data_IF_883229747429
#
_entry.id   IF_883229747429
#
_cell.length_a   1.000
_cell.length_b   1.000
_cell.length_c   1.000
_cell.angle_alpha   90.00
_cell.angle_beta   90.00
_cell.angle_gamma   90.00
#
_symmetry.space_group_name_H-M   'P 1'
#
loop_
_entity.id
_entity.type
_entity.pdbx_description
1 polymer ?
#
# COMPACT_ATOMS: atom_id res chain seq x y z
N UNK A 1 -7.96 -44.56 17.28
CA UNK A 1 -7.01 -43.75 15.88
C UNK A 1 -7.21 -42.44 16.11
N UNK A 2 -6.61 -41.47 16.49
CA UNK A 2 -6.78 -40.18 16.61
C UNK A 2 -7.30 -39.17 15.33
N UNK A 3 -7.76 -38.41 14.98
CA UNK A 3 -8.00 -37.14 13.95
C UNK A 3 -6.90 -36.29 14.46
N UNK A 4 -5.62 -35.93 13.53
CA UNK A 4 -4.56 -34.86 13.87
C UNK A 4 -5.18 -33.63 12.72
N UNK A 5 -5.24 -32.61 13.05
CA UNK A 5 -5.13 -31.35 12.41
C UNK A 5 -6.03 -30.72 12.15
N UNK A 6 -6.32 -29.54 13.07
CA UNK A 6 -7.48 -28.41 13.07
C UNK A 6 -6.13 -27.30 12.72
N UNK A 7 -6.78 -26.14 11.73
CA UNK A 7 -5.98 -25.22 11.30
C UNK A 7 -6.16 -23.96 12.41
N UNK A 8 -4.60 -23.63 12.96
CA UNK A 8 -4.83 -22.15 14.24
C UNK A 8 -5.34 -21.48 13.56
N UNK A 9 -6.44 -20.61 14.00
CA UNK A 9 -6.43 -19.56 14.21
C UNK A 9 -5.98 -18.70 15.13
N UNK A 10 -5.07 -17.74 13.53
CA UNK A 10 -4.40 -16.82 14.38
C UNK A 10 -4.98 -15.33 14.92
N UNK A 11 -4.96 -15.39 16.58
CA UNK A 11 -5.42 -13.80 16.68
C UNK A 11 -4.27 -12.99 16.46
N UNK A 12 -4.71 -11.92 15.71
CA UNK A 12 -4.07 -10.80 15.88
C UNK A 12 -4.11 -9.62 17.16
N UNK A 13 -3.09 -9.67 17.84
CA UNK A 13 -3.39 -8.47 18.87
C UNK A 13 -2.83 -6.85 18.14
N UNK A 14 -4.31 -6.02 18.41
CA UNK A 14 -4.10 -4.83 17.63
C UNK A 14 -3.11 -4.24 18.83
N UNK A 15 -2.07 -3.49 18.95
CA UNK A 15 -1.39 -2.66 19.75
C UNK A 15 -2.12 -1.53 19.93
N UNK A 16 -2.86 -1.27 21.23
CA UNK A 16 -3.42 -0.38 21.71
C UNK A 16 -2.68 1.11 21.84
N UNK A 17 -3.73 1.84 20.88
CA UNK A 17 -2.83 3.34 20.25
C UNK A 17 -2.79 4.48 21.40
N UNK A 18 -1.37 4.78 21.66
CA UNK A 18 -1.12 5.84 22.34
C UNK A 18 -1.09 7.00 21.46
N UNK A 19 -2.05 8.10 21.65
CA UNK A 19 -2.35 9.24 21.07
C UNK A 19 -1.09 10.26 21.46
N UNK A 20 -0.25 10.37 20.45
CA UNK A 20 0.90 11.09 20.05
C UNK A 20 0.98 11.85 18.85
N UNK A 21 0.22 13.22 19.45
CA UNK A 21 0.20 14.53 17.90
C UNK A 21 1.35 14.72 17.18
N UNK A 22 1.90 13.61 16.49
CA UNK A 22 3.17 13.96 15.55
C UNK A 22 2.78 13.02 14.64
N UNK A 23 2.64 13.31 13.10
CA UNK A 23 3.16 12.43 12.22
C UNK A 23 4.09 12.06 12.33
N UNK A 24 4.08 10.66 11.75
CA UNK A 24 5.45 9.82 12.03
C UNK A 24 6.24 10.14 10.37
N UNK A 25 7.84 10.34 10.98
CA UNK A 25 8.37 10.92 9.96
C UNK A 25 8.39 9.39 8.85
N UNK A 26 8.42 10.17 7.23
CA UNK A 26 8.26 9.28 6.16
C UNK A 26 9.42 8.22 6.45
N UNK A 27 10.38 8.13 7.17
CA UNK A 27 11.23 7.17 7.29
C UNK A 27 10.83 6.04 8.56
N UNK A 28 9.57 6.49 9.06
CA UNK A 28 8.88 5.35 10.00
C UNK A 28 8.00 4.59 9.10
N UNK A 29 7.89 4.56 7.96
CA UNK A 29 7.05 3.38 7.37
C UNK A 29 7.92 2.76 6.43
N UNK A 30 9.05 2.92 6.42
CA UNK A 30 10.32 2.10 5.20
C UNK A 30 9.91 0.53 5.29
N UNK A 31 9.60 0.00 6.48
CA UNK A 31 9.56 -1.53 6.57
C UNK A 31 8.10 -1.44 6.19
N UNK A 32 7.20 -0.97 5.56
CA UNK A 32 5.76 -1.25 5.37
C UNK A 32 5.56 -1.70 3.16
N UNK A 33 6.74 -0.67 2.89
CA UNK A 33 6.78 -0.83 1.57
C UNK A 33 8.67 -1.98 1.03
N UNK A 34 8.74 -2.76 2.07
CA UNK A 34 9.48 -3.64 2.21
C UNK A 34 9.14 -4.77 1.02
N UNK A 35 9.24 -4.75 -0.11
CA UNK A 35 8.99 -6.15 -0.89
C UNK A 35 9.56 -6.78 -0.17
N UNK A 36 7.81 -8.08 -0.03
CA UNK A 36 8.35 -9.39 1.09
C UNK A 36 8.46 -10.55 -0.44
N UNK A 37 9.44 -10.23 -0.86
CA UNK A 37 9.62 -10.94 -2.12
C UNK A 37 11.08 -11.43 -1.49
N UNK A 38 11.81 -12.72 -1.27
CA UNK A 38 12.99 -12.31 -1.28
C UNK A 38 13.73 -12.69 -2.79
N UNK A 39 14.23 -11.50 -2.96
CA UNK A 39 15.19 -11.11 -3.92
C UNK A 39 16.33 -12.70 -4.21
N UNK A 40 15.82 -13.80 -4.78
CA UNK A 40 16.35 -14.82 -5.42
C UNK A 40 17.46 -13.76 -6.49
N UNK A 41 19.03 -14.17 -6.87
CA UNK A 41 19.87 -14.34 -7.78
C UNK A 41 19.49 -15.19 -8.63
N UNK A 42 18.38 -14.73 -9.93
CA UNK A 42 18.16 -15.49 -10.90
C UNK A 42 19.39 -16.01 -11.48
N UNK A 43 20.02 -17.10 -11.79
CA UNK A 43 21.33 -18.00 -12.51
C UNK A 43 21.07 -17.81 -13.80
N UNK A 44 21.90 -17.10 -14.41
CA UNK A 44 21.86 -17.05 -15.76
C UNK A 44 22.11 -18.15 -16.23
N UNK A 45 21.25 -18.95 -16.26
CA UNK A 45 21.16 -20.81 -16.82
C UNK A 45 19.68 -20.78 -17.90
N UNK A 46 20.24 -21.14 -19.34
CA UNK A 46 18.96 -20.43 -20.48
C UNK A 46 17.89 -21.77 -20.41
N UNK A 47 17.65 -22.14 -19.20
CA UNK A 47 17.20 -23.45 -19.13
C UNK A 47 15.65 -23.06 -17.92
N UNK A 48 15.12 -22.40 -18.21
CA UNK A 48 13.95 -21.92 -17.18
C UNK A 48 13.18 -23.08 -17.55
N UNK A 49 12.19 -23.48 -16.73
CA UNK A 49 10.85 -24.83 -16.39
C UNK A 49 9.82 -24.43 -17.47
N UNK A 50 9.19 -23.19 -18.03
CA UNK A 50 8.32 -23.12 -18.75
C UNK A 50 9.10 -23.22 -20.56
N UNK A 51 10.12 -23.24 -20.78
CA UNK A 51 10.91 -23.68 -22.06
C UNK A 51 10.25 -25.31 -22.15
N UNK A 52 9.34 -25.45 -23.82
CA UNK A 52 8.72 -26.83 -23.75
C UNK A 52 9.77 -27.81 -24.06
N UNK A 53 11.16 -27.54 -24.69
CA UNK A 53 12.21 -28.37 -24.47
C UNK A 53 12.98 -28.82 -22.99
N UNK A 54 13.33 -27.99 -21.95
CA UNK A 54 13.25 -28.16 -20.69
C UNK A 54 12.66 -28.36 -19.73
N UNK A 55 11.40 -28.58 -20.05
CA UNK A 55 10.28 -29.53 -18.71
C UNK A 55 10.07 -30.82 -19.69
N UNK A 56 10.53 -31.52 -20.40
CA UNK A 56 10.09 -33.03 -20.86
C UNK A 56 11.47 -33.60 -19.97
N UNK A 57 12.46 -32.78 -20.41
CA UNK A 57 14.02 -33.05 -19.65
C UNK A 57 14.23 -33.37 -18.44
N UNK A 58 13.15 -32.18 -18.05
CA UNK A 58 13.17 -32.27 -15.81
C UNK A 58 12.38 -33.09 -15.56
N UNK A 59 11.44 -33.32 -16.30
CA UNK A 59 10.25 -34.01 -16.11
C UNK A 59 10.74 -35.66 -15.43
N UNK A 60 11.80 -36.14 -16.92
CA UNK A 60 11.85 -37.35 -17.19
C UNK A 60 13.15 -37.67 -15.91
N UNK A 61 13.86 -37.35 -15.42
CA UNK A 61 14.73 -36.85 -14.10
C UNK A 61 14.29 -37.11 -13.12
N UNK A 62 13.16 -36.08 -12.66
CA UNK A 62 12.56 -35.87 -11.13
C UNK A 62 11.09 -36.38 -11.53
N UNK A 63 10.53 -37.36 -11.34
CA UNK A 63 9.40 -37.88 -11.05
C UNK A 63 7.99 -37.17 -10.10
N UNK A 64 8.69 -36.15 -9.75
CA UNK A 64 7.83 -35.37 -8.43
C UNK A 64 7.20 -34.10 -9.07
N UNK A 65 7.28 -33.39 -10.36
CA UNK A 65 7.45 -32.13 -10.68
C UNK A 65 6.28 -32.26 -11.66
N UNK A 66 6.26 -33.16 -12.22
CA UNK A 66 5.13 -33.59 -13.33
C UNK A 66 3.50 -33.61 -12.95
N UNK A 67 2.72 -32.49 -13.33
CA UNK A 67 0.93 -32.56 -12.69
C UNK A 67 1.07 -34.14 -13.45
N UNK A 68 -0.53 -34.18 -11.97
CA UNK A 68 -0.74 -35.60 -12.11
C UNK A 68 -1.78 -36.33 -13.39
N UNK A 69 -0.58 -36.53 -14.37
CA UNK A 69 -0.84 -37.48 -15.11
C UNK A 69 -0.67 -38.77 -14.27
N UNK A 70 -2.04 -39.56 -13.73
CA UNK A 70 -2.69 -40.73 -13.21
C UNK A 70 -1.84 -41.11 -14.75
N UNK A 71 -0.70 -41.82 -14.37
CA UNK A 71 -0.25 -42.82 -15.28
C UNK A 71 -1.23 -43.75 -15.42
N UNK A 72 -1.68 -43.91 -16.65
CA UNK A 72 -2.46 -45.32 -16.60
C UNK A 72 -1.45 -46.39 -16.61
N UNK A 73 -1.10 -46.76 -15.58
CA UNK A 73 -0.22 -47.72 -15.20
C UNK A 73 -0.73 -49.26 -15.79
N UNK A 74 -1.06 -49.75 -16.79
CA UNK A 74 -1.52 -50.32 -17.62
C UNK A 74 -1.31 -50.42 -18.73
N UNK A 75 -0.31 -49.75 -19.81
CA UNK A 75 0.64 -50.07 -21.11
C UNK A 75 1.72 -51.01 -20.84
N UNK A 76 1.11 -52.55 -21.23
CA UNK A 76 1.73 -53.62 -21.55
C UNK A 76 2.94 -53.37 -22.69
N UNK A 77 4.24 -53.46 -22.06
CA UNK A 77 5.38 -53.07 -23.16
C UNK A 77 4.70 -53.44 -24.80
N UNK A 78 5.75 -52.73 -25.29
CA UNK A 78 5.75 -52.75 -26.55
C UNK A 78 6.86 -53.82 -27.12
N UNK A 79 5.95 -54.77 -27.37
CA UNK A 79 6.67 -56.12 -27.69
C UNK A 79 7.04 -56.11 -29.00
N UNK A 80 8.74 -55.66 -29.31
CA UNK A 80 9.11 -55.86 -30.88
C UNK A 80 8.60 -56.59 -31.64
N UNK A 81 8.56 -57.03 -32.53
CA UNK A 81 8.27 -57.72 -33.69
C UNK A 81 8.79 -58.84 -34.09
N UNK A 82 8.77 -60.04 -33.65
CA UNK A 82 9.25 -61.16 -34.45
C UNK A 82 9.34 -61.49 -35.89
N UNK A 83 10.16 -61.90 -36.27
CA UNK A 83 10.98 -62.25 -37.72
C UNK A 83 9.84 -62.94 -38.23
N UNK A 84 9.16 -63.15 -39.41
CA UNK A 84 8.68 -64.16 -40.38
C UNK A 84 9.22 -65.45 -39.84
N UNK A 85 7.96 -66.61 -39.78
CA UNK A 85 8.79 -67.38 -39.70
C UNK A 85 7.39 -68.23 -40.33
N UNK A 86 7.09 -69.21 -41.24
CA UNK A 86 6.26 -69.92 -41.61
C UNK A 86 5.47 -71.09 -41.25
N UNK A 87 4.79 -70.88 -39.83
CA UNK A 87 4.57 -72.10 -39.43
C UNK A 87 2.70 -71.03 -39.27
N UNK A 88 1.69 -71.76 -38.93
CA UNK A 88 0.29 -71.69 -39.33
C UNK A 88 -0.27 -70.74 -38.43
N UNK A 89 -0.35 -69.47 -38.46
CA UNK A 89 -0.68 -68.50 -37.88
C UNK A 89 -2.39 -68.56 -36.97
N UNK A 90 -2.26 -69.43 -36.12
CA UNK A 90 -3.54 -69.97 -35.53
C UNK A 90 -2.99 -69.64 -33.91
N UNK A 91 -1.76 -69.24 -33.39
CA UNK A 91 -1.53 -69.87 -31.49
C UNK A 91 -1.08 -67.83 -31.36
N UNK A 92 -1.21 -67.09 -32.31
CA UNK A 92 -1.43 -65.61 -32.04
C UNK A 92 -2.85 -65.06 -31.71
N UNK A 93 -4.18 -66.11 -31.82
CA UNK A 93 -5.34 -66.03 -31.32
C UNK A 93 -6.00 -65.67 -29.93
N UNK A 94 -6.49 -64.75 -29.55
CA UNK A 94 -7.35 -64.33 -28.40
C UNK A 94 -8.15 -65.32 -28.55
N UNK A 95 -8.95 -66.22 -28.10
CA UNK A 95 -9.76 -66.92 -27.72
C UNK A 95 -11.19 -65.93 -27.47
N UNK A 96 -12.18 -66.33 -27.89
CA UNK A 96 -13.81 -65.57 -27.60
C UNK A 96 -13.61 -65.25 -26.38
N UNK A 97 -13.67 -66.35 -25.28
CA UNK A 97 -13.05 -65.49 -23.68
C UNK A 97 -12.26 -64.64 -23.13
N UNK A 98 -11.07 -64.47 -23.90
CA UNK A 98 -10.23 -63.69 -23.52
C UNK A 98 -10.58 -62.35 -24.09
N UNK A 99 -11.51 -62.49 -25.31
CA UNK A 99 -12.38 -60.99 -25.89
C UNK A 99 -13.73 -60.59 -25.02
N UNK A 100 -14.36 -61.72 -24.61
CA UNK A 100 -15.03 -62.02 -23.40
C UNK A 100 -14.43 -60.78 -22.14
N UNK A 101 -13.61 -61.23 -21.65
CA UNK A 101 -12.74 -60.99 -20.30
C UNK A 101 -12.51 -59.11 -20.63
N UNK A 102 -11.86 -59.08 -21.68
CA UNK A 102 -11.46 -57.67 -22.48
C UNK A 102 -12.37 -56.70 -22.36
N UNK A 103 -13.85 -56.66 -22.93
CA UNK A 103 -14.89 -56.31 -22.97
C UNK A 103 -15.14 -56.01 -21.84
N UNK A 104 -15.94 -56.93 -20.73
CA UNK A 104 -16.05 -56.50 -19.93
C UNK A 104 -15.35 -55.85 -18.64
N UNK A 105 -13.97 -56.25 -18.64
CA UNK A 105 -12.56 -55.02 -18.55
C UNK A 105 -13.28 -53.47 -18.61
N UNK A 106 -13.37 -53.76 -19.92
CA UNK A 106 -13.37 -52.36 -20.56
C UNK A 106 -14.53 -51.61 -20.58
N UNK A 107 -15.21 -52.19 -20.06
CA UNK A 107 -16.80 -51.90 -19.95
C UNK A 107 -16.72 -51.60 -18.69
N UNK A 108 -16.23 -51.85 -17.33
CA UNK A 108 -16.24 -51.11 -15.64
C UNK A 108 -15.31 -49.98 -15.65
N UNK A 109 -14.33 -50.62 -16.78
CA UNK A 109 -13.10 -49.29 -17.08
C UNK A 109 -14.02 -48.13 -17.11
N UNK A 110 -14.92 -48.24 -18.26
CA UNK A 110 -15.34 -46.90 -19.06
C UNK A 110 -16.79 -46.33 -17.34
N UNK A 111 -17.21 -47.48 -17.43
CA UNK A 111 -18.46 -46.81 -16.09
C UNK A 111 -17.44 -45.86 -14.99
N UNK A 112 -16.43 -46.54 -14.97
CA UNK A 112 -15.58 -45.55 -13.68
C UNK A 112 -15.56 -44.03 -14.64
N UNK A 113 -15.03 -44.24 -15.31
CA UNK A 113 -14.52 -43.17 -16.03
C UNK A 113 -15.43 -42.19 -16.26
N UNK A 114 -16.89 -42.49 -16.46
CA UNK A 114 -18.12 -41.90 -16.30
C UNK A 114 -18.29 -41.42 -15.40
N UNK A 115 -18.16 -41.75 -14.02
CA UNK A 115 -18.33 -42.11 -13.03
C UNK A 115 -17.52 -40.72 -12.45
N UNK A 116 -16.19 -40.82 -12.44
CA UNK A 116 -14.97 -39.85 -11.98
C UNK A 116 -14.90 -38.42 -13.32
N UNK A 117 -15.52 -38.27 -14.19
CA UNK A 117 -15.91 -37.23 -15.09
C UNK A 117 -17.22 -36.65 -14.59
N UNK A 118 -18.18 -37.37 -13.76
CA UNK A 118 -19.48 -36.39 -13.63
C UNK A 118 -18.93 -36.12 -12.16
N UNK A 119 -18.26 -36.73 -11.45
CA UNK A 119 -17.88 -36.18 -10.04
C UNK A 119 -16.77 -34.86 -10.31
N UNK A 120 -16.02 -35.01 -11.26
CA UNK A 120 -15.25 -34.16 -11.45
C UNK A 120 -15.78 -32.61 -11.92
N UNK A 121 -17.09 -32.66 -12.93
CA UNK A 121 -17.70 -31.92 -13.44
C UNK A 121 -18.74 -30.83 -12.45
N UNK A 122 -19.04 -31.90 -11.65
CA UNK A 122 -19.92 -31.48 -10.07
C UNK A 122 -18.91 -30.30 -9.16
N UNK A 123 -17.89 -31.02 -8.87
CA UNK A 123 -16.76 -30.39 -8.14
C UNK A 123 -16.07 -29.14 -8.64
N UNK A 124 -16.02 -29.26 -10.65
CA UNK A 124 -15.60 -28.28 -10.85
C UNK A 124 -16.72 -26.57 -10.79
N UNK A 125 -18.00 -27.02 -10.65
CA UNK A 125 -18.71 -26.18 -10.94
C UNK A 125 -18.71 -25.53 -9.23
N UNK A 126 -19.18 -26.55 -8.31
CA UNK A 126 -19.01 -25.71 -6.98
C UNK A 126 -17.85 -24.90 -6.70
N UNK A 127 -16.10 -25.18 -7.30
CA UNK A 127 -15.19 -24.41 -7.01
C UNK A 127 -15.20 -23.46 -7.77
N UNK A 128 -16.34 -23.07 -9.35
CA UNK A 128 -16.68 -21.54 -10.00
C UNK A 128 -17.45 -21.29 -9.27
N UNK A 129 -18.25 -21.34 -8.82
CA UNK A 129 -19.42 -20.94 -7.80
C UNK A 129 -18.86 -20.18 -6.95
N UNK A 130 -17.96 -21.08 -5.55
CA UNK A 130 -17.32 -20.37 -4.60
C UNK A 130 -16.36 -19.14 -4.98
N UNK A 131 -15.59 -19.40 -6.01
CA UNK A 131 -14.70 -18.37 -6.36
C UNK A 131 -15.31 -17.21 -7.09
N UNK A 132 -16.35 -17.50 -7.21
CA UNK A 132 -17.78 -16.08 -8.74
C UNK A 132 -18.11 -15.45 -6.90
N UNK A 133 -18.22 -16.41 -6.05
CA UNK A 133 -18.97 -15.29 -4.90
C UNK A 133 -17.96 -14.48 -3.52
N UNK A 134 -16.88 -15.72 -3.98
CA UNK A 134 -15.47 -15.10 -2.85
C UNK A 134 -15.23 -13.77 -3.39
N UNK A 135 -15.28 -13.56 -5.05
CA UNK A 135 -14.33 -12.54 -5.85
C UNK A 135 -15.73 -11.30 -5.53
N UNK A 136 -16.82 -11.59 -5.91
CA UNK A 136 -17.98 -10.99 -5.63
C UNK A 136 -17.98 -10.10 -3.98
N UNK A 137 -17.72 -10.96 -3.17
CA UNK A 137 -17.71 -10.16 -2.02
C UNK A 137 -16.39 -9.21 -1.80
N UNK A 138 -15.11 -9.71 -2.23
CA UNK A 138 -14.08 -9.12 -1.91
C UNK A 138 -13.74 -7.75 -2.87
N UNK A 139 -14.65 -8.02 -3.72
CA UNK A 139 -14.82 -6.43 -5.07
C UNK A 139 -15.96 -5.55 -4.19
N UNK A 140 -16.99 -6.29 -3.61
CA UNK A 140 -17.66 -5.27 -3.10
C UNK A 140 -17.37 -4.80 -1.76
N UNK A 141 -16.29 -4.90 -0.58
CA UNK A 141 -15.51 -5.09 0.34
C UNK A 141 -14.99 -3.66 0.03
N UNK A 142 -13.81 -3.96 -1.18
CA UNK A 142 -12.46 -3.28 -1.56
C UNK A 142 -13.35 -1.86 -2.01
N UNK A 143 -14.74 -2.14 -2.75
CA UNK A 143 -14.96 -0.65 -3.46
C UNK A 143 -15.88 0.19 -2.40
N UNK A 144 -16.43 -0.45 -1.32
CA UNK A 144 -16.88 0.46 -0.02
C UNK A 144 -15.45 0.99 0.77
N UNK A 145 -14.27 -0.11 1.02
CA UNK A 145 -13.42 0.75 1.25
C UNK A 145 -12.99 1.87 0.75
N UNK A 146 -12.62 1.84 -0.80
CA UNK A 146 -12.03 3.12 -1.50
C UNK A 146 -12.60 3.94 -1.03
N UNK A 147 -14.33 3.75 -1.37
CA UNK A 147 -14.92 4.62 -0.94
C UNK A 147 -15.15 5.64 0.36
N UNK A 148 -14.79 4.98 1.03
CA UNK A 148 -14.72 5.63 2.64
C UNK A 148 -13.30 6.64 2.71
N UNK A 149 -12.55 5.90 2.33
CA UNK A 149 -11.48 6.37 2.07
C UNK A 149 -11.02 7.77 1.54
N UNK A 150 -11.52 7.95 0.23
CA UNK A 150 -11.74 9.28 -0.46
C UNK A 150 -12.54 9.73 0.10
N UNK A 151 -13.82 9.64 0.78
CA UNK A 151 -14.69 10.98 1.44
C UNK A 151 -13.72 11.11 2.32
N UNK A 152 -12.88 10.17 3.22
CA UNK A 152 -12.18 10.52 4.52
C UNK A 152 -10.62 11.63 4.00
N UNK A 153 -10.56 11.13 2.31
CA UNK A 153 -9.44 12.22 2.06
C UNK A 153 -10.37 13.94 1.71
N UNK A 154 -11.58 13.48 1.53
CA UNK A 154 -11.98 14.54 0.79
C UNK A 154 -12.15 16.04 2.00
N UNK A 155 -12.84 14.77 3.24
CA UNK A 155 -13.11 15.53 4.46
C UNK A 155 -11.92 16.21 5.16
N UNK A 156 -10.88 15.81 4.94
CA UNK A 156 -9.24 16.23 5.61
C UNK A 156 -9.35 17.31 4.94
N UNK A 157 -9.10 17.16 2.97
CA UNK A 157 -9.17 18.44 2.57
C UNK A 157 -9.79 19.92 2.51
N UNK A 158 -10.97 19.47 2.82
CA UNK A 158 -12.12 20.53 3.24
C UNK A 158 -11.26 21.05 4.72
N UNK A 159 -11.44 20.50 5.37
CA UNK A 159 -10.95 20.98 6.81
C UNK A 159 -9.61 21.90 6.46
N UNK A 160 -8.60 21.60 5.98
CA UNK A 160 -7.01 22.26 5.60
C UNK A 160 -7.06 23.47 4.89
N UNK A 161 -8.30 23.29 4.09
CA UNK A 161 -8.75 24.60 3.22
C UNK A 161 -9.23 25.46 4.24
N UNK A 162 -10.59 25.53 5.09
CA UNK A 162 -10.50 26.23 6.31
C UNK A 162 -9.81 26.74 6.43
N UNK A 163 -8.85 25.93 7.36
CA UNK A 163 -8.13 26.46 8.38
C UNK A 163 -6.94 27.26 7.57
N UNK A 164 -6.32 26.31 6.32
CA UNK A 164 -5.72 27.90 5.46
C UNK A 164 -6.21 29.23 5.17
N UNK A 165 -7.98 29.32 5.12
CA UNK A 165 -8.84 30.49 4.96
C UNK A 165 -8.52 31.65 6.01
N UNK A 166 -8.92 30.79 7.25
CA UNK A 166 -8.45 31.55 8.21
C UNK A 166 -7.09 32.13 8.46
N UNK A 167 -6.18 31.34 8.98
CA UNK A 167 -4.60 31.81 8.80
C UNK A 167 -4.78 33.23 7.78
N UNK A 168 -4.73 32.87 6.72
CA UNK A 168 -4.96 33.88 5.87
C UNK A 168 -5.85 35.03 6.28
N UNK A 169 -6.71 35.14 7.00
CA UNK A 169 -7.69 36.27 7.22
C UNK A 169 -6.90 36.97 8.51
N UNK A 170 -6.07 35.63 9.47
CA UNK A 170 -5.78 36.86 10.89
C UNK A 170 -4.33 36.88 10.50
N UNK A 171 -3.81 36.41 9.16
CA UNK A 171 -2.05 37.40 8.63
C UNK A 171 -2.56 38.40 8.18
N UNK A 172 -3.65 38.60 7.36
CA UNK A 172 -3.89 40.22 6.69
C UNK A 172 -4.57 40.91 7.64
N UNK A 173 -5.35 40.75 9.07
CA UNK A 173 -5.27 41.26 10.04
C UNK A 173 -4.27 41.55 10.85
N UNK A 174 -3.46 40.51 11.29
CA UNK A 174 -1.97 41.38 12.20
C UNK A 174 -1.08 42.00 11.32
N UNK A 175 -0.79 41.92 10.10
CA UNK A 175 -0.49 42.68 9.09
C UNK A 175 -1.06 44.36 9.07
N UNK A 176 -2.47 43.83 8.58
CA UNK A 176 -3.09 45.53 8.60
C UNK A 176 -2.41 46.66 10.27
N UNK A 177 -2.69 45.70 11.33
CA UNK A 177 -2.11 46.15 12.54
C UNK A 177 -1.13 46.89 12.92
N UNK A 178 -0.09 46.11 12.41
CA UNK A 178 1.81 45.90 12.14
C UNK A 178 1.54 47.47 11.36
N UNK A 179 0.94 47.51 9.58
CA UNK A 179 1.11 48.81 9.30
C UNK A 179 0.04 49.74 10.09
N UNK A 180 -0.10 50.37 10.53
CA UNK A 180 -1.03 51.22 11.48
C UNK A 180 -0.18 51.49 12.89
N UNK A 181 0.79 50.45 13.41
CA UNK A 181 1.30 50.47 14.34
C UNK A 181 3.00 51.29 13.82
N UNK A 182 3.49 50.73 12.64
CA UNK A 182 4.57 51.19 11.61
C UNK A 182 3.86 53.04 11.33
N UNK A 183 2.96 53.48 11.32
CA UNK A 183 2.30 54.68 10.68
C UNK A 183 2.38 55.38 12.09
N UNK A 184 2.03 54.29 12.99
CA UNK A 184 1.50 55.69 14.26
C UNK A 184 3.35 55.54 14.93
N UNK A 185 4.31 54.82 14.90
CA UNK A 185 5.55 55.39 15.25
C UNK A 185 6.37 56.29 14.47
N UNK A 186 5.98 56.25 12.75
CA UNK A 186 6.58 57.37 11.94
C UNK A 186 5.85 58.52 12.11
N UNK A 187 4.34 58.93 12.95
CA UNK A 187 4.07 60.28 13.45
C UNK A 187 4.97 60.53 14.08
N UNK A 188 5.05 59.62 15.43
CA UNK A 188 5.95 60.34 17.03
C UNK A 188 7.69 60.99 16.44
N UNK A 189 8.16 60.75 15.32
CA UNK A 189 9.35 60.53 15.13
C UNK A 189 9.49 61.75 14.84
N UNK A 190 8.93 63.07 14.23
CA UNK A 190 8.67 64.31 13.81
C UNK A 190 8.32 65.37 15.44
N UNK A 191 7.49 64.14 16.45
CA UNK A 191 7.83 65.28 17.32
C UNK A 191 8.47 64.95 18.05
N UNK A 192 9.21 64.24 18.44
CA UNK A 192 10.72 63.82 19.21
C UNK A 192 11.48 64.95 18.61
N UNK A 193 11.67 65.04 17.17
CA UNK A 193 12.73 66.25 16.89
C UNK A 193 12.42 67.59 16.71
N UNK A 194 11.19 67.44 17.21
CA UNK A 194 10.22 69.51 17.83
C UNK A 194 11.22 69.70 18.80
N UNK A 195 10.45 68.40 19.91
CA UNK A 195 11.16 68.24 21.33
C UNK A 195 12.40 68.85 21.75
N UNK A 196 13.45 67.54 20.70
CA UNK A 196 14.86 68.02 20.30
C UNK A 196 15.63 68.96 20.25
N UNK A 197 14.74 69.84 19.49
CA UNK A 197 15.06 71.25 19.07
C UNK A 197 14.78 72.70 19.30
N UNK A 198 13.70 72.35 20.44
CA UNK A 198 13.13 73.21 21.30
C UNK A 198 14.07 72.93 22.71
N UNK A 199 14.63 71.80 23.28
CA UNK A 199 15.36 71.73 24.38
C UNK A 199 16.93 72.53 23.88
N UNK A 200 17.61 72.32 22.58
CA UNK A 200 18.62 73.20 22.20
C UNK A 200 18.39 74.37 22.34
N UNK A 201 17.70 74.76 21.88
CA UNK A 201 16.76 76.52 21.56
C UNK A 201 17.55 76.75 23.18
N UNK A 202 16.75 76.48 23.91
CA UNK A 202 16.42 76.69 25.46
C UNK A 202 17.94 76.37 25.83
N UNK A 203 18.81 75.74 25.72
CA UNK A 203 20.09 75.74 26.31
C UNK A 203 20.94 76.38 25.80
N UNK A 204 20.78 77.43 24.88
CA UNK A 204 21.22 78.28 24.67
C UNK A 204 21.09 79.87 25.05
N UNK A 205 19.83 80.05 26.02
CA UNK A 205 19.69 80.99 27.06
C UNK A 205 20.82 81.38 28.04
N UNK A 206 20.91 82.99 28.43
CA UNK A 206 22.15 83.11 29.23
C UNK A 206 21.42 83.33 30.15
N UNK A 207 23.05 83.38 31.25
CA UNK A 207 22.13 83.95 32.89
C UNK A 207 20.99 83.83 33.28
N UNK A 208 20.75 84.70 34.02
CA UNK A 208 18.94 84.60 34.33
C UNK A 208 17.98 83.66 34.05
N UNK A 209 18.01 83.68 32.56
CA UNK A 209 17.16 82.96 31.35
C UNK A 209 17.21 81.80 31.28
N UNK A 210 18.55 81.14 31.85
CA UNK A 210 19.19 79.42 31.49
C UNK A 210 18.01 79.10 32.91
N UNK A 211 17.02 78.62 32.93
CA UNK A 211 16.42 78.50 33.90
C UNK A 211 15.53 77.18 33.30
N UNK A 212 15.23 76.49 34.24
CA UNK A 212 14.39 74.93 34.18
C UNK A 212 13.24 75.05 34.49
N UNK A 213 12.36 75.99 33.52
CA UNK A 213 11.04 75.98 33.46
C UNK A 213 10.27 74.75 33.44
N UNK A 214 8.52 74.89 33.67
CA UNK A 214 7.79 73.80 33.52
C UNK A 214 8.07 72.95 32.03
N UNK A 215 8.10 74.20 31.05
CA UNK A 215 7.49 73.34 30.07
C UNK A 215 9.04 72.47 29.57
N UNK A 216 10.43 73.18 30.09
CA UNK A 216 11.31 72.46 29.70
C UNK A 216 11.26 71.21 30.25
N UNK A 217 10.95 70.83 31.46
CA UNK A 217 9.75 69.28 32.17
C UNK A 217 9.53 68.69 31.22
N UNK A 218 8.30 69.12 30.59
CA UNK A 218 7.21 69.08 29.76
C UNK A 218 8.08 68.45 28.22
N UNK A 219 8.83 69.41 27.95
CA UNK A 219 9.65 68.78 26.58
C UNK A 219 10.49 67.27 26.98
N UNK A 220 11.33 66.89 28.32
CA UNK A 220 11.80 65.91 28.56
C UNK A 220 11.15 64.65 28.35
N UNK A 221 9.29 65.60 29.08
CA UNK A 221 9.24 63.87 29.44
C UNK A 221 8.04 63.28 28.24
N UNK A 222 8.16 64.59 27.05
CA UNK A 222 7.60 64.24 25.21
C UNK A 222 8.66 63.56 25.00
N UNK A 223 9.85 63.76 24.80
CA UNK A 223 10.94 63.47 24.10
C UNK A 223 11.52 62.12 24.68
N UNK A 224 11.65 61.60 26.44
CA UNK A 224 11.50 60.40 26.76
C UNK A 224 10.25 59.45 26.09
N UNK A 225 9.10 59.60 26.40
CA UNK A 225 7.87 59.23 25.55
C UNK A 225 8.07 58.96 24.48
N UNK A 226 8.50 59.56 23.70
CA UNK A 226 8.90 59.43 21.92
C UNK A 226 9.70 58.26 22.06
N UNK A 227 10.93 58.47 22.58
CA UNK A 227 12.33 57.86 22.42
C UNK A 227 11.52 56.05 23.14
N UNK A 228 11.14 55.84 24.33
CA UNK A 228 10.28 54.40 24.58
C UNK A 228 9.78 53.78 23.49
N UNK A 229 8.86 54.58 22.55
CA UNK A 229 7.79 54.18 21.30
C UNK A 229 9.02 53.89 19.97
N UNK A 230 9.77 54.49 19.93
CA UNK A 230 10.89 54.88 18.72
C UNK A 230 11.76 53.23 19.21
#
# INVERSE_FOLDING_TARGET
>A
MEPVGSPLTATYTHPRSTTTKLLPAISAMASSYKDRFPYYPLPQNSSLPWMSSTYYKTAAINQTLAPFSKSFQGMTASKKLPLVSNKPTFITRYTPDDWYRSNLSNYKESETYQHDAECLRVDTFHMIEDKYQQTEKTQGENTKSVGIRANDIGFWKSELCLELDDMIRETNALTDVKKRLEKALAETEPLLQIAQECLLQREKRMGIDLVHDSVEKELFTVSLAAQIMC
#
